data_IF_131715005578
#
_entry.id   IF_131715005578
#
_cell.length_a   1.000
_cell.length_b   1.000
_cell.length_c   1.000
_cell.angle_alpha   90.00
_cell.angle_beta   90.00
_cell.angle_gamma   90.00
#
_symmetry.space_group_name_H-M   'P 1'
#
loop_
_entity.id
_entity.type
_entity.pdbx_description
1 polymer ?
#
# COMPACT_ATOMS: atom_id res chain seq x y z
N UNK A 1 -3.39 6.86 -35.30
CA UNK A 1 -4.32 6.80 -34.05
C UNK A 1 -3.34 7.07 -33.14
N UNK A 2 -3.05 7.93 -32.49
CA UNK A 2 -2.29 8.09 -31.12
C UNK A 2 -3.10 7.37 -30.02
N UNK A 3 -2.15 6.51 -29.33
CA UNK A 3 -2.80 5.86 -28.24
C UNK A 3 -2.92 6.64 -27.24
N UNK A 4 -3.74 6.77 -26.45
CA UNK A 4 -3.44 8.24 -25.04
C UNK A 4 -3.27 6.84 -24.04
N UNK A 5 -2.13 6.51 -23.60
CA UNK A 5 -1.76 5.36 -22.50
C UNK A 5 -1.85 6.05 -21.23
N UNK A 6 -1.65 7.28 -20.89
CA UNK A 6 -1.24 7.91 -19.96
C UNK A 6 -3.01 8.37 -19.11
N UNK A 7 -3.06 7.39 -18.43
CA UNK A 7 -4.67 7.90 -18.05
C UNK A 7 -3.66 8.46 -15.96
N UNK A 8 -3.48 9.01 -15.61
CA UNK A 8 -2.88 9.34 -14.50
C UNK A 8 -3.91 9.09 -13.39
N UNK A 9 -4.07 8.54 -12.32
CA UNK A 9 -4.45 7.82 -11.57
C UNK A 9 -3.81 8.51 -10.73
N UNK A 10 -2.91 9.94 -10.55
CA UNK A 10 -2.83 10.40 -8.99
C UNK A 10 -3.89 10.96 -8.64
N UNK A 11 -4.02 10.33 -7.39
CA UNK A 11 -5.53 10.84 -6.53
C UNK A 11 -5.78 12.69 -6.53
N UNK A 12 -6.64 13.09 -6.71
CA UNK A 12 -6.95 14.25 -6.24
C UNK A 12 -6.66 14.34 -4.90
N UNK A 13 -5.69 15.88 -4.58
CA UNK A 13 -5.46 15.62 -3.30
C UNK A 13 -5.53 17.29 -2.91
N UNK A 14 -6.91 17.68 -2.56
CA UNK A 14 -7.09 19.08 -2.44
C UNK A 14 -6.21 19.84 -1.09
N UNK A 15 -5.82 20.87 -1.25
CA UNK A 15 -5.30 21.72 -0.43
C UNK A 15 -6.05 21.86 0.35
N UNK A 16 -6.73 20.73 1.77
CA UNK A 16 -6.98 21.29 2.78
C UNK A 16 -6.62 20.67 4.46
N UNK A 17 -5.47 20.94 4.04
CA UNK A 17 -4.49 20.42 5.18
C UNK A 17 -3.61 19.89 4.66
N UNK A 18 -2.07 19.45 5.98
CA UNK A 18 -1.50 18.39 5.42
C UNK A 18 -1.63 17.15 5.58
N UNK A 19 -1.89 16.40 4.42
CA UNK A 19 -2.48 15.23 3.87
C UNK A 19 -0.91 14.46 3.76
N UNK A 20 -0.42 14.39 4.92
CA UNK A 20 0.78 13.53 4.33
C UNK A 20 1.43 12.48 4.46
N UNK A 21 0.39 11.80 5.00
CA UNK A 21 0.28 9.91 4.89
C UNK A 21 0.29 9.18 3.91
N UNK A 22 1.08 8.22 3.95
CA UNK A 22 1.02 7.18 3.15
C UNK A 22 -0.07 6.89 1.98
N UNK A 23 -0.20 7.43 0.73
CA UNK A 23 -1.48 7.16 -0.11
C UNK A 23 -1.15 5.82 -0.97
N UNK A 24 -2.08 4.55 -0.46
CA UNK A 24 -1.62 3.34 -1.48
C UNK A 24 -3.17 3.55 -2.02
N UNK A 25 -2.74 3.36 -3.92
CA UNK A 25 -3.17 3.54 -4.55
C UNK A 25 -3.59 2.44 -5.54
N UNK A 26 -3.03 1.16 -5.26
CA UNK A 26 -3.45 0.02 -5.68
C UNK A 26 -3.27 -0.99 -5.04
N UNK A 27 -4.19 -1.86 -4.93
CA UNK A 27 -3.97 -3.28 -4.08
C UNK A 27 -4.82 -4.11 -5.19
N UNK A 28 -3.75 -5.24 -5.68
CA UNK A 28 -4.60 -6.72 -6.18
C UNK A 28 -4.06 -7.90 -4.95
N UNK A 29 -5.41 -8.26 -4.74
CA UNK A 29 -4.91 -9.67 -3.91
C UNK A 29 -5.22 -10.39 -4.82
N UNK A 30 -4.58 -11.93 -4.22
CA UNK A 30 -4.71 -12.86 -5.11
C UNK A 30 -5.24 -14.11 -3.92
N UNK A 31 -5.09 -15.53 -3.98
CA UNK A 31 -5.57 -16.64 -3.00
C UNK A 31 -4.76 -15.69 -1.92
N UNK A 32 -3.44 -16.13 -1.47
CA UNK A 32 -2.70 -16.07 -0.48
C UNK A 32 -1.46 -15.21 -1.06
N UNK A 33 -2.10 -14.15 -1.63
CA UNK A 33 -1.11 -12.89 -0.89
C UNK A 33 -1.37 -11.34 -2.04
N UNK A 34 -1.40 -10.11 -1.34
CA UNK A 34 -1.83 -9.11 -1.53
C UNK A 34 -0.57 -8.06 -1.66
N UNK A 35 -0.44 -7.71 -2.77
CA UNK A 35 0.33 -6.75 -3.77
C UNK A 35 -0.26 -5.41 -4.00
N UNK A 36 0.19 -4.67 -3.44
CA UNK A 36 0.01 -3.07 -3.48
C UNK A 36 0.83 -1.91 -3.99
N UNK A 37 0.61 -0.58 -4.23
CA UNK A 37 1.48 0.29 -4.72
C UNK A 37 0.96 1.74 -3.91
N UNK A 38 2.01 2.71 -3.42
CA UNK A 38 1.88 3.73 -3.00
C UNK A 38 2.51 4.41 -3.81
N UNK A 39 2.00 5.85 -3.33
CA UNK A 39 2.30 7.44 -3.99
C UNK A 39 3.77 7.27 -3.11
N UNK A 40 4.97 7.86 -3.50
CA UNK A 40 6.33 8.04 -3.58
C UNK A 40 5.52 9.83 -1.69
N UNK A 41 6.45 9.54 -0.62
CA UNK A 41 6.09 10.91 0.11
C UNK A 41 7.41 11.53 0.47
N UNK A 42 8.60 11.13 -0.55
CA UNK A 42 9.70 12.11 0.03
C UNK A 42 10.83 11.16 0.98
N UNK A 43 9.99 10.07 1.00
CA UNK A 43 11.21 9.70 2.11
C UNK A 43 11.79 7.96 1.59
N UNK A 44 13.08 7.75 2.05
CA UNK A 44 14.12 6.54 1.52
C UNK A 44 13.52 5.14 1.58
N UNK A 45 12.86 5.12 2.57
CA UNK A 45 12.31 3.51 3.42
C UNK A 45 11.04 3.75 4.13
N UNK A 46 10.50 2.51 3.76
CA UNK A 46 8.77 2.13 3.91
C UNK A 46 8.88 1.07 4.93
N UNK A 47 8.23 0.81 5.78
CA UNK A 47 7.78 -0.16 6.78
C UNK A 47 6.49 -0.57 6.37
N UNK A 48 6.10 -1.97 6.31
CA UNK A 48 5.17 -2.13 6.09
C UNK A 48 4.52 -3.16 7.24
N UNK A 49 2.99 -3.31 7.53
CA UNK A 49 2.58 -3.69 8.63
C UNK A 49 1.05 -4.16 8.28
N UNK A 50 0.68 -5.47 8.58
CA UNK A 50 -0.20 -6.37 8.52
C UNK A 50 -1.16 -6.90 9.82
N UNK A 51 -2.51 -7.11 9.56
CA UNK A 51 -3.41 -7.90 10.92
C UNK A 51 -4.16 -8.81 10.33
N UNK A 52 -4.99 -9.76 10.73
CA UNK A 52 -5.99 -10.21 10.51
C UNK A 52 -7.19 -9.26 10.77
N UNK A 53 -7.70 -8.75 10.47
CA UNK A 53 -9.14 -7.65 10.12
C UNK A 53 -9.44 -7.32 11.84
N UNK A 54 -9.48 -7.03 12.68
CA UNK A 54 -9.55 -6.48 14.20
C UNK A 54 -9.21 -7.76 14.95
N UNK A 55 -8.21 -8.28 14.33
CA UNK A 55 -7.64 -9.35 15.50
C UNK A 55 -5.92 -8.95 15.56
N UNK A 56 -5.97 -8.81 17.10
CA UNK A 56 -4.77 -8.69 17.39
C UNK A 56 -4.18 -7.18 17.05
N UNK A 57 -2.82 -6.80 17.30
CA UNK A 57 -1.61 -6.44 16.76
C UNK A 57 -1.38 -6.44 15.57
N UNK A 58 -1.07 -4.93 14.58
CA UNK A 58 -0.39 -4.94 13.96
C UNK A 58 0.86 -5.64 13.86
N UNK A 59 1.45 -6.49 12.73
CA UNK A 59 2.94 -6.96 12.80
C UNK A 59 3.77 -6.42 11.63
N UNK A 60 5.17 -6.17 11.39
CA UNK A 60 6.25 -5.71 10.47
C UNK A 60 6.55 -6.85 9.86
N UNK A 61 6.23 -6.73 8.54
CA UNK A 61 6.14 -8.25 7.82
C UNK A 61 7.48 -7.40 6.69
N UNK A 62 8.14 -6.51 6.82
CA UNK A 62 9.14 -6.22 5.87
C UNK A 62 9.78 -4.25 5.63
N UNK A 63 10.80 -4.52 5.43
CA UNK A 63 10.68 -2.75 5.23
C UNK A 63 11.03 -3.14 3.38
N UNK A 64 11.53 -1.48 2.36
CA UNK A 64 11.35 -1.38 1.10
C UNK A 64 11.66 -0.26 0.80
N UNK A 65 12.72 -0.02 -0.03
CA UNK A 65 12.88 1.64 -0.45
C UNK A 65 11.93 1.80 -1.26
N UNK A 66 11.16 0.62 -2.13
CA UNK A 66 10.09 0.98 -3.23
C UNK A 66 9.07 0.92 -3.51
N UNK A 67 8.03 1.66 -4.27
CA UNK A 67 6.71 1.83 -3.83
C UNK A 67 5.56 1.05 -3.88
N UNK A 68 6.24 -0.12 -3.93
CA UNK A 68 5.29 -1.22 -4.52
C UNK A 68 5.82 -2.39 -3.26
N UNK A 69 4.88 -3.34 -2.79
CA UNK A 69 5.35 -4.43 -2.11
C UNK A 69 4.07 -5.48 -1.83
N UNK A 70 4.68 -6.71 -2.03
CA UNK A 70 3.77 -8.01 -1.91
C UNK A 70 3.69 -8.82 -0.31
N UNK A 71 2.80 -8.53 0.29
CA UNK A 71 2.39 -9.65 1.61
C UNK A 71 2.12 -11.38 0.82
N UNK A 72 3.15 -12.12 0.74
CA UNK A 72 2.83 -13.40 0.62
C UNK A 72 1.97 -14.39 2.03
N UNK A 73 1.54 -16.16 1.65
CA UNK A 73 1.90 -16.54 2.43
C UNK A 73 0.47 -16.30 3.08
N UNK A 74 -0.55 -15.31 2.92
CA UNK A 74 -1.77 -15.10 3.48
C UNK A 74 -2.84 -16.74 3.43
N UNK A 75 -3.61 -16.32 4.68
CA UNK A 75 -4.25 -17.46 4.42
C UNK A 75 -5.68 -17.20 3.59
N UNK A 76 -6.06 -18.51 2.74
CA UNK A 76 -7.28 -18.17 2.42
C UNK A 76 -8.52 -17.56 2.81
N UNK A 77 -9.24 -16.84 2.65
CA UNK A 77 -10.57 -16.54 2.79
C UNK A 77 -10.55 -15.44 3.90
N UNK A 78 -9.70 -15.16 4.19
CA UNK A 78 -8.68 -14.32 5.59
C UNK A 78 -9.20 -12.71 5.09
N UNK A 79 -10.15 -11.45 5.93
CA UNK A 79 -9.82 -10.19 5.29
C UNK A 79 -8.67 -9.64 6.66
N UNK A 80 -8.05 -8.95 5.88
CA UNK A 80 -6.61 -8.41 6.18
C UNK A 80 -6.76 -6.71 6.68
N UNK A 81 -5.97 -6.54 7.56
CA UNK A 81 -5.92 -4.65 7.41
C UNK A 81 -4.24 -4.91 7.49
N UNK A 82 -3.84 -3.66 6.51
CA UNK A 82 -2.21 -3.11 6.48
C UNK A 82 -2.40 -1.64 6.18
N UNK A 83 -1.37 -1.21 6.32
CA UNK A 83 -0.67 0.00 6.69
C UNK A 83 0.63 0.05 5.66
N UNK A 84 1.20 1.39 5.74
CA UNK A 84 2.80 1.80 5.14
C UNK A 84 3.13 3.10 6.34
N UNK A 85 4.22 3.24 6.59
CA UNK A 85 4.78 4.03 7.37
C UNK A 85 6.05 4.35 6.70
N UNK A 86 6.30 5.29 7.45
CA UNK A 86 8.29 6.15 6.75
C UNK A 86 8.81 5.42 7.93
N UNK A 87 9.88 4.96 7.53
CA UNK A 87 11.02 4.14 8.53
C UNK A 87 12.25 5.25 8.70
#
# INVERSE_FOLDING_TARGET
MKTHKNWSYAPYRPYLGRNDGIYVCRIAPTSDSITFDWLDAGCDCYSVYIRERNIGEFVCVGKTEGLTYTINFLKNETDYEFYVEEF
#
